data_IF_758695635442
#
_entry.id   IF_758695635442
#
_cell.length_a   1.000
_cell.length_b   1.000
_cell.length_c   1.000
_cell.angle_alpha   90.00
_cell.angle_beta   90.00
_cell.angle_gamma   90.00
#
_symmetry.space_group_name_H-M   'P 1'
#
loop_
_entity.id
_entity.type
_entity.pdbx_description
1 polymer ?
#
# COMPACT_ATOMS: atom_id res chain seq x y z
N UNK A 1 -15.34 -7.75 29.45
CA UNK A 1 -16.92 -6.77 28.62
C UNK A 1 -15.63 -6.35 28.26
N UNK A 2 -15.26 -6.65 26.84
CA UNK A 2 -14.38 -6.17 25.98
C UNK A 2 -15.14 -4.74 25.84
N UNK A 3 -14.34 -3.30 26.27
CA UNK A 3 -14.86 -1.59 25.61
C UNK A 3 -14.86 -2.08 24.22
N UNK A 4 -15.67 -1.52 23.88
CA UNK A 4 -15.69 -1.08 22.23
C UNK A 4 -15.07 0.54 22.21
N UNK A 5 -13.79 0.35 21.98
CA UNK A 5 -12.97 1.54 21.65
C UNK A 5 -14.05 1.57 20.30
N UNK A 6 -14.65 3.06 20.27
CA UNK A 6 -15.04 3.35 19.10
C UNK A 6 -14.09 3.88 17.95
N UNK A 7 -14.08 2.79 16.92
CA UNK A 7 -13.00 2.56 15.96
C UNK A 7 -13.98 3.71 15.14
N UNK A 8 -13.40 4.59 14.52
CA UNK A 8 -14.03 5.50 13.28
C UNK A 8 -14.19 4.28 11.86
N UNK A 9 -14.91 3.92 11.67
CA UNK A 9 -15.00 3.09 11.08
C UNK A 9 -16.41 3.71 9.89
N UNK A 10 -16.14 3.84 8.96
CA UNK A 10 -17.47 3.76 8.08
C UNK A 10 -17.65 4.81 7.23
N UNK A 11 -17.10 4.83 5.71
CA UNK A 11 -17.35 5.18 4.42
C UNK A 11 -16.80 6.72 4.11
N UNK A 12 -15.74 6.49 3.24
CA UNK A 12 -14.51 7.73 2.90
C UNK A 12 -14.07 9.16 3.42
N UNK A 13 -13.40 8.32 5.01
CA UNK A 13 -12.62 9.01 5.81
C UNK A 13 -11.43 8.32 5.36
N UNK A 14 -10.10 9.57 5.43
CA UNK A 14 -8.77 9.58 4.60
C UNK A 14 -7.91 10.19 6.22
N UNK A 15 -6.70 9.71 6.32
CA UNK A 15 -5.24 10.32 7.12
C UNK A 15 -6.19 9.31 8.61
N UNK A 16 -6.80 11.15 9.25
CA UNK A 16 -7.20 11.11 10.60
C UNK A 16 -8.03 11.97 11.13
N UNK A 17 -9.41 11.61 11.89
CA UNK A 17 -10.04 11.61 11.75
C UNK A 17 -10.56 11.55 13.45
N UNK A 18 -10.68 13.04 14.02
CA UNK A 18 -10.79 13.19 15.19
C UNK A 18 -9.94 12.41 16.48
N UNK A 19 -8.50 13.38 15.96
CA UNK A 19 -7.27 12.71 16.45
C UNK A 19 -7.32 11.14 16.63
N UNK A 20 -7.69 10.42 15.48
CA UNK A 20 -7.76 9.06 15.45
C UNK A 20 -7.05 8.55 14.13
N UNK A 21 -5.86 7.89 14.01
CA UNK A 21 -5.57 7.82 12.46
C UNK A 21 -6.50 6.18 11.97
N UNK A 22 -6.81 6.61 10.45
CA UNK A 22 -7.04 5.80 9.50
C UNK A 22 -6.34 4.27 9.59
N UNK A 23 -6.34 3.47 10.47
CA UNK A 23 -5.68 2.10 10.18
C UNK A 23 -7.04 0.96 9.84
N UNK A 24 -7.77 0.91 9.34
CA UNK A 24 -8.62 0.22 8.56
C UNK A 24 -9.37 0.36 7.56
N UNK A 25 -9.86 -0.16 7.04
CA UNK A 25 -11.06 0.45 5.57
C UNK A 25 -11.65 -1.03 5.38
N UNK A 26 -13.29 -0.60 5.60
CA UNK A 26 -14.24 -1.51 5.25
C UNK A 26 -14.46 -2.41 3.83
N UNK A 27 -14.13 -1.67 3.01
CA UNK A 27 -13.72 -2.67 1.71
C UNK A 27 -12.44 -3.07 1.19
N UNK A 28 -11.66 -3.51 2.18
CA UNK A 28 -10.71 -4.32 2.38
C UNK A 28 -10.93 -5.19 3.85
N UNK A 29 -11.31 -6.18 3.88
CA UNK A 29 -11.79 -6.80 5.48
C UNK A 29 -11.25 -6.99 6.05
N UNK A 30 -9.64 -7.85 5.64
CA UNK A 30 -8.47 -8.30 6.08
C UNK A 30 -8.12 -7.16 6.75
N UNK A 31 -7.98 -6.10 6.64
CA UNK A 31 -7.37 -4.27 7.84
C UNK A 31 -8.57 -4.62 9.15
N UNK A 32 -9.38 -5.07 9.00
CA UNK A 32 -10.46 -4.94 10.11
C UNK A 32 -10.34 -5.83 10.49
N UNK A 33 -9.91 -7.07 10.32
CA UNK A 33 -9.68 -8.63 10.98
C UNK A 33 -8.16 -8.75 11.78
N UNK A 34 -7.31 -7.79 11.12
CA UNK A 34 -6.30 -7.69 11.73
C UNK A 34 -5.64 -6.62 12.40
N UNK A 35 -5.77 -5.70 13.07
CA UNK A 35 -5.65 -4.67 13.00
C UNK A 35 -4.26 -4.21 14.21
N UNK A 36 -3.49 -3.44 13.28
CA UNK A 36 -1.92 -2.79 13.97
C UNK A 36 -2.17 -2.65 15.46
N UNK A 37 -0.56 -2.54 16.03
CA UNK A 37 -0.91 -2.25 17.74
C UNK A 37 -1.29 -0.92 17.58
N UNK A 38 -2.12 0.11 18.36
CA UNK A 38 -2.48 1.50 18.51
C UNK A 38 -2.44 1.14 20.19
N UNK A 39 -1.21 2.09 20.49
CA UNK A 39 -0.93 2.87 21.40
C UNK A 39 -2.47 3.61 22.30
N UNK A 40 -2.99 3.82 23.47
CA UNK A 40 -4.20 4.01 24.57
C UNK A 40 -3.33 5.72 24.39
N UNK A 41 -4.06 6.33 25.07
CA UNK A 41 -4.05 7.92 25.17
C UNK A 41 -2.84 8.08 25.97
N UNK A 42 -3.00 7.12 27.31
CA UNK A 42 -1.81 7.39 28.22
C UNK A 42 -0.18 6.37 28.16
N UNK A 43 -0.73 5.91 26.78
CA UNK A 43 1.13 4.72 26.77
C UNK A 43 2.43 5.55 26.73
N UNK A 44 3.03 4.81 27.59
CA UNK A 44 4.40 5.62 27.56
C UNK A 44 5.16 6.02 26.51
N UNK A 45 5.29 5.39 25.34
CA UNK A 45 5.28 5.37 23.73
C UNK A 45 4.19 5.31 23.25
N UNK A 46 4.07 6.24 22.34
CA UNK A 46 3.33 6.65 21.81
C UNK A 46 3.61 6.70 20.23
N UNK A 47 2.12 6.33 19.46
CA UNK A 47 2.51 6.09 17.99
C UNK A 47 3.74 5.33 17.30
N UNK A 48 4.20 4.78 17.93
CA UNK A 48 5.91 3.75 17.49
C UNK A 48 5.91 3.36 16.41
N UNK A 49 5.06 3.22 15.18
CA UNK A 49 5.41 3.18 13.97
C UNK A 49 3.85 2.57 13.38
N UNK A 50 2.54 3.44 13.78
CA UNK A 50 1.36 3.12 13.45
C UNK A 50 0.60 3.07 11.91
N UNK A 51 0.28 1.95 11.19
CA UNK A 51 0.33 1.70 9.87
C UNK A 51 -0.67 2.57 9.39
N UNK A 52 -0.83 3.36 8.66
CA UNK A 52 -1.88 4.61 7.67
C UNK A 52 -2.27 3.61 6.65
N UNK A 53 -3.74 3.17 6.95
CA UNK A 53 -4.43 2.51 6.26
C UNK A 53 -4.56 2.91 4.29
N UNK A 54 -5.06 4.35 4.35
CA UNK A 54 -5.05 4.69 2.98
C UNK A 54 -4.39 6.47 2.62
N UNK A 55 -3.69 6.62 3.28
CA UNK A 55 -2.97 7.49 3.27
C UNK A 55 -1.07 7.61 3.41
N UNK A 56 -0.11 7.66 2.66
CA UNK A 56 0.96 7.69 2.75
C UNK A 56 1.79 9.02 3.36
N UNK A 57 1.78 9.58 4.06
CA UNK A 57 2.43 10.76 4.76
C UNK A 57 3.91 10.84 4.63
N UNK A 58 4.80 11.28 3.96
CA UNK A 58 5.88 11.52 3.93
C UNK A 58 6.37 12.65 5.15
N UNK A 59 8.01 13.20 5.79
CA UNK A 59 8.41 14.51 5.73
C UNK A 59 8.35 15.60 4.76
N UNK A 60 8.26 15.44 3.05
CA UNK A 60 8.27 16.16 2.08
C UNK A 60 6.32 16.00 2.31
N UNK A 61 5.38 15.78 2.49
CA UNK A 61 3.96 15.29 1.88
C UNK A 61 3.82 15.20 3.47
N UNK A 62 3.39 16.29 4.23
CA UNK A 62 2.81 15.17 5.77
C UNK A 62 1.27 15.04 5.66
N UNK A 63 0.64 15.34 5.10
CA UNK A 63 -0.84 14.69 4.42
C UNK A 63 -0.86 14.39 3.02
N UNK A 64 0.03 13.18 3.17
CA UNK A 64 0.12 12.51 1.55
C UNK A 64 -0.27 13.11 0.81
N UNK A 65 -0.98 12.37 -0.47
CA UNK A 65 -1.70 12.86 -1.72
C UNK A 65 -2.71 12.95 -1.78
N UNK A 66 -2.66 14.29 -1.69
CA UNK A 66 -3.97 15.09 -1.84
C UNK A 66 -4.31 15.72 -2.83
N UNK A 67 -3.30 16.00 -3.63
CA UNK A 67 -3.44 16.84 -5.68
C UNK A 67 -4.70 16.15 -5.88
N UNK A 68 -5.16 16.83 -7.15
CA UNK A 68 -7.02 16.02 -7.44
C UNK A 68 -7.67 15.44 -6.21
N UNK A 69 -8.01 15.18 -5.20
CA UNK A 69 -8.27 14.86 -4.33
C UNK A 69 -8.28 13.27 -4.45
N UNK A 70 -6.84 13.26 -4.43
CA UNK A 70 -6.55 11.67 -4.87
C UNK A 70 -6.90 10.93 -3.31
N UNK A 71 -6.94 11.30 -2.04
CA UNK A 71 -7.00 10.82 -0.87
C UNK A 71 -8.43 10.55 -0.61
N UNK A 72 -9.39 11.54 -0.82
CA UNK A 72 -10.32 10.96 -0.31
C UNK A 72 -11.11 10.22 -1.41
N UNK A 73 -10.50 10.23 -2.97
CA UNK A 73 -11.14 9.24 -4.09
C UNK A 73 -10.88 7.70 -4.13
N UNK A 74 -9.43 7.44 -2.99
CA UNK A 74 -8.99 6.42 -2.90
C UNK A 74 -9.07 6.01 -1.27
N UNK A 75 -9.71 6.48 -0.56
CA UNK A 75 -9.89 6.06 0.71
C UNK A 75 -10.36 4.96 0.88
N UNK A 76 -10.99 4.23 0.40
CA UNK A 76 -11.74 3.02 -0.04
C UNK A 76 -10.70 1.86 -0.46
N UNK A 77 -9.32 2.46 -0.67
CA UNK A 77 -8.22 1.09 -1.29
C UNK A 77 -6.78 1.26 0.11
N UNK A 78 -6.35 0.31 0.39
CA UNK A 78 -5.24 0.28 1.34
C UNK A 78 -3.97 1.15 0.20
N UNK A 79 -3.01 1.68 0.83
CA UNK A 79 -1.76 2.18 0.38
C UNK A 79 -1.19 1.51 -0.77
N UNK A 80 -0.83 0.40 -0.77
CA UNK A 80 -0.54 -0.58 -1.50
C UNK A 80 -1.22 -1.01 -2.62
N UNK A 81 -2.22 -1.13 -2.23
CA UNK A 81 -3.61 -0.84 -3.10
C UNK A 81 -3.55 -0.05 -4.28
N UNK A 82 -3.16 1.37 -3.87
CA UNK A 82 -3.62 2.77 -4.26
C UNK A 82 -2.00 2.30 -5.44
N UNK A 83 -1.17 2.01 -4.47
CA UNK A 83 -0.02 1.89 -5.60
C UNK A 83 0.42 1.05 -7.10
N UNK A 84 -0.59 0.16 -6.63
CA UNK A 84 -0.93 -0.56 -7.49
C UNK A 84 -1.79 0.02 -8.59
N UNK A 85 -2.50 0.67 -8.25
CA UNK A 85 -3.93 1.43 -9.00
C UNK A 85 -3.59 2.37 -9.83
N UNK A 86 -2.15 2.74 -9.93
CA UNK A 86 -1.06 3.52 -10.50
C UNK A 86 -1.39 2.71 -11.74
N UNK A 87 -0.65 0.90 -11.68
CA UNK A 87 -0.74 0.60 -13.49
C UNK A 87 -1.59 0.51 -13.62
N UNK A 88 -3.01 0.08 -13.24
CA UNK A 88 -4.21 -0.65 -12.99
C UNK A 88 -5.28 0.78 -14.24
N UNK A 89 -4.89 0.90 -15.26
CA UNK A 89 -5.00 2.11 -16.20
C UNK A 89 -7.23 1.80 -16.53
N UNK A 90 -7.47 1.13 -16.20
CA UNK A 90 -8.81 0.69 -16.69
C UNK A 90 -9.96 1.03 -15.42
N UNK A 91 -8.86 0.16 -14.24
CA UNK A 91 -9.43 0.66 -12.95
C UNK A 91 -10.08 -0.51 -12.38
N UNK A 92 -10.16 -1.98 -13.63
CA UNK A 92 -10.62 -3.47 -13.29
C UNK A 92 -10.94 -4.15 -12.20
N UNK A 93 -9.55 -3.46 -11.08
CA UNK A 93 -8.98 -4.59 -10.29
C UNK A 93 -8.02 -5.53 -10.63
N UNK A 94 -7.26 -5.32 -12.04
CA UNK A 94 -6.84 -6.83 -12.43
C UNK A 94 -5.63 -6.02 -13.39
N UNK A 95 -4.41 -6.19 -12.57
CA UNK A 95 -3.42 -5.75 -13.79
C UNK A 95 -3.00 -6.75 -14.73
N UNK A 96 -2.97 -6.84 -15.87
CA UNK A 96 -2.76 -7.16 -16.77
C UNK A 96 -1.26 -7.44 -17.35
N UNK A 97 -0.19 -8.26 -17.66
CA UNK A 97 1.19 -8.08 -18.15
C UNK A 97 1.38 -6.76 -19.01
N UNK A 98 0.71 -6.09 -20.21
CA UNK A 98 0.68 -4.85 -20.56
C UNK A 98 0.63 -3.61 -19.84
N UNK A 99 -0.34 -3.90 -18.65
CA UNK A 99 -0.49 -2.58 -17.89
C UNK A 99 0.66 -2.06 -16.91
N UNK A 100 1.40 -3.02 -16.43
CA UNK A 100 2.72 -3.12 -15.84
C UNK A 100 3.52 -2.40 -16.68
N UNK A 101 3.60 -3.43 -17.89
CA UNK A 101 4.76 -2.91 -19.05
C UNK A 101 4.49 -1.51 -19.43
N UNK A 102 3.60 -0.74 -20.04
CA UNK A 102 3.15 0.83 -20.59
C UNK A 102 3.51 1.54 -19.17
N UNK A 103 3.32 1.26 -17.86
CA UNK A 103 3.20 2.05 -16.91
C UNK A 103 4.73 2.21 -16.35
N UNK A 104 5.72 1.29 -16.74
CA UNK A 104 7.21 1.27 -16.47
C UNK A 104 7.95 1.91 -17.71
N UNK A 105 7.05 2.10 -19.11
CA UNK A 105 7.68 3.06 -20.30
C UNK A 105 7.46 4.33 -19.92
N UNK A 106 6.13 4.53 -19.36
CA UNK A 106 5.83 6.00 -18.88
C UNK A 106 6.66 6.29 -18.06
N UNK A 107 6.81 6.09 -17.07
CA UNK A 107 8.32 6.29 -16.09
C UNK A 107 9.41 6.76 -16.28
N UNK A 108 9.95 5.99 -18.11
CA UNK A 108 11.01 6.15 -18.37
C UNK A 108 12.04 5.12 -18.31
N UNK A 109 11.83 3.99 -17.82
CA UNK A 109 12.59 3.05 -17.24
C UNK A 109 12.94 2.37 -18.67
N UNK A 110 12.53 2.42 -19.61
CA UNK A 110 13.14 1.86 -21.46
C UNK A 110 12.58 0.69 -21.25
N UNK A 111 12.57 0.68 -22.64
CA UNK A 111 11.78 -0.93 -23.35
C UNK A 111 12.14 -2.24 -22.61
N UNK A 112 13.45 -2.38 -22.63
CA UNK A 112 14.16 -3.61 -21.45
C UNK A 112 13.75 -4.05 -20.34
N UNK A 113 14.26 -2.50 -19.48
CA UNK A 113 13.40 -2.68 -18.11
C UNK A 113 12.37 -3.34 -17.65
N UNK A 114 11.15 -2.37 -18.66
CA UNK A 114 9.81 -2.32 -18.75
C UNK A 114 9.55 -3.90 -18.73
N UNK A 115 10.12 -4.67 -19.70
CA UNK A 115 10.00 -6.14 -20.50
C UNK A 115 10.52 -6.78 -19.20
N UNK A 116 11.71 -6.46 -18.63
CA UNK A 116 12.14 -7.76 -17.36
C UNK A 116 11.69 -7.20 -16.23
N UNK A 117 11.11 -6.30 -15.53
CA UNK A 117 10.20 -5.74 -14.62
C UNK A 117 8.67 -6.67 -14.76
N UNK A 118 8.14 -7.02 -15.82
CA UNK A 118 7.39 -7.33 -16.19
C UNK A 118 7.07 -9.35 -15.86
N UNK A 119 8.39 -9.30 -16.71
CA UNK A 119 9.01 -10.86 -15.84
C UNK A 119 8.43 -11.20 -15.17
N UNK A 120 9.41 -10.77 -14.28
CA UNK A 120 9.92 -10.72 -12.57
C UNK A 120 8.64 -10.77 -11.71
N UNK A 121 7.60 -9.40 -11.82
CA UNK A 121 6.45 -9.50 -10.98
C UNK A 121 5.19 -10.55 -11.41
N UNK A 122 5.23 -11.12 -12.45
CA UNK A 122 4.47 -11.52 -12.68
C UNK A 122 4.45 -13.23 -12.85
N UNK A 123 5.83 -13.88 -12.48
CA UNK A 123 6.09 -14.93 -12.18
C UNK A 123 6.10 -15.11 -10.83
N UNK A 124 6.25 -13.97 -10.17
CA UNK A 124 6.33 -14.33 -8.72
C UNK A 124 4.60 -13.71 -8.14
N UNK A 125 3.89 -13.28 -8.64
CA UNK A 125 2.73 -12.72 -7.79
C UNK A 125 1.68 -13.21 -8.74
N UNK A 126 1.56 -13.49 -9.56
CA UNK A 126 0.03 -13.71 -10.49
C UNK A 126 -0.59 -15.03 -9.61
N UNK A 127 0.39 -16.27 -8.93
CA UNK A 127 -0.40 -17.05 -8.17
C UNK A 127 -0.56 -16.61 -6.91
N UNK A 128 0.13 -15.56 -5.89
CA UNK A 128 -0.44 -15.41 -4.29
C UNK A 128 -1.36 -14.71 -4.48
N UNK A 129 -1.56 -13.56 -5.43
CA UNK A 129 -2.66 -12.70 -5.73
C UNK A 129 -4.18 -13.47 -6.12
N UNK A 130 -3.90 -14.63 -6.97
CA UNK A 130 -4.93 -15.53 -7.65
C UNK A 130 -6.09 -15.66 -6.30
N UNK A 131 -7.51 -15.64 -6.17
CA UNK A 131 -8.14 -16.26 -5.13
C UNK A 131 -8.22 -18.05 -5.68
N UNK A 132 -8.38 -18.20 -6.44
CA UNK A 132 -8.31 -19.53 -6.95
C UNK A 132 -7.25 -20.56 -6.83
N UNK A 133 -7.16 -22.05 -6.36
CA UNK A 133 -5.74 -22.98 -6.59
C UNK A 133 -5.54 -22.96 -7.97
N UNK A 134 -6.28 -22.64 -8.78
CA UNK A 134 -5.35 -22.84 -10.17
C UNK A 134 -4.75 -21.38 -10.53
N UNK A 135 -3.70 -21.64 -11.46
CA UNK A 135 -3.03 -20.79 -12.10
C UNK A 135 -3.53 -20.02 -13.24
N UNK A 136 -4.01 -18.57 -13.09
CA UNK A 136 -4.30 -18.05 -13.80
C UNK A 136 -3.40 -18.01 -15.41
N UNK A 137 -4.03 -18.47 -16.47
CA UNK A 137 -3.39 -18.74 -17.44
C UNK A 137 -2.90 -17.49 -18.35
N UNK A 138 -3.37 -16.15 -17.48
CA UNK A 138 -2.52 -15.05 -18.47
C UNK A 138 -1.76 -14.27 -17.46
N UNK A 139 -1.68 -15.01 -16.29
CA UNK A 139 -0.82 -14.38 -15.52
C UNK A 139 -1.17 -13.24 -14.41
N UNK A 140 -2.58 -12.79 -14.21
CA UNK A 140 -2.92 -11.59 -13.62
C UNK A 140 -2.67 -11.54 -12.09
N UNK A 141 -2.84 -9.89 -12.42
CA UNK A 141 -2.42 -9.88 -10.51
C UNK A 141 -4.37 -9.14 -10.02
N UNK A 142 -4.77 -10.13 -8.68
CA UNK A 142 -5.81 -9.16 -8.39
C UNK A 142 -5.93 -7.99 -7.04
N UNK A 143 -5.70 -6.87 -7.51
CA UNK A 143 -5.26 -6.25 -6.03
C UNK A 143 -5.83 -6.43 -5.16
N UNK A 144 -7.54 -6.85 -5.22
CA UNK A 144 -7.86 -7.63 -3.93
C UNK A 144 -6.87 -8.00 -3.05
N UNK A 145 -6.41 -8.83 -3.62
CA UNK A 145 -5.36 -9.63 -2.83
C UNK A 145 -3.86 -9.63 -2.74
N UNK A 146 -3.64 -8.44 -3.10
CA UNK A 146 -1.94 -8.06 -3.69
C UNK A 146 -1.23 -7.55 -2.39
N UNK A 147 -2.09 -7.29 -1.07
CA UNK A 147 -1.49 -7.95 0.46
C UNK A 147 -0.16 -8.91 0.28
N UNK A 148 -1.00 -10.15 0.11
CA UNK A 148 -0.21 -11.79 -0.69
C UNK A 148 0.82 -11.53 -1.40
N UNK A 149 1.60 -10.41 -2.03
CA UNK A 149 2.38 -10.70 -2.39
C UNK A 149 3.65 -9.82 -2.18
N UNK A 150 3.60 -9.77 -0.49
CA UNK A 150 5.12 -9.09 0.03
C UNK A 150 6.09 -10.44 0.03
N UNK A 151 6.76 -10.53 -0.27
CA UNK A 151 8.37 -11.11 0.37
C UNK A 151 9.54 -10.55 0.93
N UNK A 152 10.47 -11.40 1.27
CA UNK A 152 11.30 -10.90 2.21
C UNK A 152 12.29 -10.03 2.45
N UNK A 153 12.44 -9.74 1.24
CA UNK A 153 13.37 -8.70 0.60
C UNK A 153 12.87 -7.16 0.12
N UNK A 154 11.27 -6.92 0.36
CA UNK A 154 10.63 -5.91 0.69
C UNK A 154 11.42 -4.98 2.01
N UNK A 155 11.09 -3.57 1.70
CA UNK A 155 11.50 -2.57 2.79
C UNK A 155 10.77 -2.58 3.82
N UNK A 156 9.67 -3.34 3.70
CA UNK A 156 8.65 -3.07 4.97
C UNK A 156 7.77 -2.03 5.03
N UNK A 157 8.17 -1.25 4.08
CA UNK A 157 7.29 0.55 4.13
C UNK A 157 5.55 -0.14 4.01
N UNK A 158 5.29 -1.19 3.80
CA UNK A 158 3.74 -1.23 3.90
C UNK A 158 3.83 -3.34 4.86
N UNK A 159 3.12 -2.56 5.82
CA UNK A 159 2.14 -3.91 6.31
C UNK A 159 2.14 -5.25 5.81
N UNK A 160 1.59 -5.84 6.75
CA UNK A 160 1.41 -7.38 6.27
C UNK A 160 -0.32 -7.31 5.10
N UNK A 161 -1.19 -6.27 5.72
CA UNK A 161 -1.94 -5.88 5.04
C UNK A 161 -2.22 -4.73 3.95
N UNK A 162 -1.05 -3.94 3.42
CA UNK A 162 -0.73 -3.32 2.84
C UNK A 162 -0.74 -1.97 3.66
N UNK A 163 -0.96 -1.97 4.54
CA UNK A 163 -1.15 -0.33 5.23
C UNK A 163 0.52 0.45 5.00
N UNK A 164 0.72 1.80 4.90
CA UNK A 164 2.07 2.19 4.99
C UNK A 164 2.22 2.52 6.42
N UNK A 165 3.98 2.40 6.27
CA UNK A 165 4.27 2.71 7.52
C UNK A 165 5.36 3.98 7.18
N UNK A 166 4.85 5.35 8.05
CA UNK A 166 6.05 6.23 7.53
C UNK A 166 7.38 6.16 7.51
N UNK A 167 7.34 5.73 8.96
CA UNK A 167 9.10 5.53 9.79
C UNK A 167 9.56 4.79 9.00
N UNK A 168 9.03 3.48 7.84
CA UNK A 168 10.14 2.72 7.59
C UNK A 168 10.51 3.08 6.27
N UNK A 169 9.50 3.77 5.49
CA UNK A 169 9.77 5.25 4.23
C UNK A 169 10.58 5.52 4.41
N UNK A 170 10.95 6.85 5.39
CA UNK A 170 11.56 7.67 5.81
C UNK A 170 13.21 7.15 6.61
N UNK A 171 13.42 5.84 7.12
CA UNK A 171 14.72 5.14 7.34
C UNK A 171 15.22 4.61 5.68
N UNK A 172 14.72 4.48 4.46
CA UNK A 172 15.08 4.21 3.42
C UNK A 172 16.26 5.10 2.67
N UNK A 173 15.54 6.75 3.11
CA UNK A 173 16.68 7.72 2.50
C UNK A 173 17.57 7.86 3.67
N UNK A 174 17.14 7.63 5.05
CA UNK A 174 18.22 8.27 6.20
C UNK A 174 19.60 6.60 5.88
N UNK A 175 19.20 6.06 5.39
CA UNK A 175 20.18 4.38 5.45
C UNK A 175 20.88 4.56 4.41
N UNK A 176 20.02 5.19 3.51
CA UNK A 176 21.34 5.32 2.35
C UNK A 176 22.30 6.67 2.93
N UNK A 177 23.71 6.17 2.10
CA UNK A 177 24.70 7.26 2.79
C UNK A 177 24.70 8.70 1.74
N UNK A 178 24.18 9.53 2.13
CA UNK A 178 24.29 10.58 0.91
C UNK A 178 25.91 10.43 0.96
N UNK A 179 25.74 10.35 -0.89
CA UNK A 179 26.98 10.35 -1.29
C UNK A 179 27.46 11.67 -1.21
N UNK A 180 28.12 12.29 -0.86
CA UNK A 180 29.12 13.59 -1.39
C UNK A 180 29.14 13.16 -2.69
N UNK A 181 28.37 13.73 -3.65
CA UNK A 181 28.51 14.24 -5.06
C UNK A 181 29.65 15.55 -4.50
N UNK A 182 31.55 14.82 -4.80
CA UNK A 182 31.93 15.91 -5.11
C UNK A 182 32.40 16.43 -6.62
#
# INVERSE_FOLDING_TARGET
MIAKMNGVNGHAECGEVDGVLVYSIHNVPVTEERRPYINGKNSRLQHAAVARANLAPSEESPQGSTQDNWAKKHSHQTVLQQHCDFFDRDHDGILWPQDTFVGFYRLGCGLFFSAFAVLIIYINFSYPTCSGWLLDPFFRLFLQNVHRARHGSDTGTYDTEGRFIPSKFEEIFTSMPMGEII
#
